data_IF_648851262217
#
_entry.id   IF_648851262217
#
_cell.length_a   1.000
_cell.length_b   1.000
_cell.length_c   1.000
_cell.angle_alpha   90.00
_cell.angle_beta   90.00
_cell.angle_gamma   90.00
#
_symmetry.space_group_name_H-M   'P 1'
#
loop_
_entity.id
_entity.type
_entity.pdbx_description
1 polymer ?
#
# COMPACT_ATOMS: atom_id res chain seq x y z
N UNK A 1 -16.87 -49.35 -56.05
CA UNK A 1 -17.12 -48.21 -55.08
C UNK A 1 -15.51 -47.72 -55.01
N UNK A 2 -15.48 -46.03 -55.39
CA UNK A 2 -14.52 -45.13 -54.95
C UNK A 2 -13.62 -44.94 -56.06
N UNK A 3 -13.14 -44.06 -56.60
CA UNK A 3 -13.34 -42.61 -56.50
C UNK A 3 -12.03 -41.80 -56.96
N UNK A 4 -12.66 -41.08 -58.25
CA UNK A 4 -11.39 -40.30 -59.62
C UNK A 4 -10.80 -39.72 -58.41
N UNK A 5 -9.54 -39.17 -58.42
CA UNK A 5 -8.45 -38.41 -58.61
C UNK A 5 -7.94 -37.31 -59.37
N UNK A 6 -8.83 -36.38 -60.00
CA UNK A 6 -8.06 -35.66 -61.01
C UNK A 6 -7.21 -35.13 -60.58
N UNK A 7 -5.81 -34.90 -61.05
CA UNK A 7 -5.00 -33.66 -60.82
C UNK A 7 -5.18 -32.76 -60.99
N UNK A 8 -5.24 -31.64 -60.12
CA UNK A 8 -5.25 -30.21 -60.98
C UNK A 8 -3.86 -29.32 -60.42
N UNK A 9 -3.38 -28.54 -61.31
CA UNK A 9 -2.32 -27.62 -60.94
C UNK A 9 -2.82 -26.54 -60.84
N UNK A 10 -2.43 -25.38 -60.26
CA UNK A 10 -1.84 -24.28 -60.71
C UNK A 10 -1.08 -23.60 -60.01
N UNK A 11 -0.14 -22.71 -60.19
CA UNK A 11 0.60 -21.76 -61.22
C UNK A 11 1.74 -21.13 -60.62
N UNK A 12 2.46 -21.11 -61.93
CA UNK A 12 3.87 -20.27 -61.93
C UNK A 12 3.67 -18.97 -61.79
N UNK A 13 3.88 -17.47 -61.15
CA UNK A 13 4.43 -16.73 -61.47
C UNK A 13 4.84 -15.94 -60.23
N UNK A 14 5.46 -15.38 -60.09
CA UNK A 14 7.28 -14.60 -60.44
C UNK A 14 7.82 -13.84 -59.47
N UNK A 15 9.08 -13.73 -59.69
CA UNK A 15 9.88 -12.54 -59.45
C UNK A 15 10.41 -12.11 -57.68
N UNK A 16 11.37 -12.17 -57.71
CA UNK A 16 11.74 -11.69 -56.53
C UNK A 16 11.50 -10.28 -56.00
N UNK A 17 11.46 -9.57 -54.58
CA UNK A 17 10.94 -8.67 -54.01
C UNK A 17 11.48 -9.03 -52.36
N UNK A 18 12.55 -9.04 -52.14
CA UNK A 18 13.72 -9.14 -50.84
C UNK A 18 14.05 -7.35 -51.05
N UNK A 19 13.30 -6.64 -50.44
CA UNK A 19 14.42 -5.39 -50.07
C UNK A 19 15.41 -5.64 -48.87
N UNK A 20 16.21 -5.76 -48.67
CA UNK A 20 17.31 -6.08 -48.27
C UNK A 20 17.72 -4.80 -47.10
N UNK A 21 16.76 -4.98 -45.74
CA UNK A 21 17.37 -4.00 -44.92
C UNK A 21 18.84 -3.76 -44.89
N UNK A 22 19.69 -2.88 -44.48
CA UNK A 22 21.17 -2.41 -44.52
C UNK A 22 21.18 -2.72 -42.99
N UNK A 23 22.18 -3.13 -42.46
CA UNK A 23 22.76 -2.89 -41.01
C UNK A 23 23.36 -1.55 -40.75
N UNK A 24 22.38 -0.92 -39.90
CA UNK A 24 22.83 0.50 -39.58
C UNK A 24 23.63 0.27 -38.38
N UNK A 25 24.39 1.48 -38.41
CA UNK A 25 25.76 1.48 -38.12
C UNK A 25 25.68 1.48 -36.36
N UNK A 26 26.68 0.60 -35.49
CA UNK A 26 26.98 0.88 -33.98
C UNK A 26 27.33 2.57 -33.91
N UNK A 27 26.68 3.03 -32.63
CA UNK A 27 27.36 4.22 -32.10
C UNK A 27 27.47 4.43 -30.80
N UNK A 28 28.47 4.30 -30.59
CA UNK A 28 29.04 4.14 -29.02
C UNK A 28 29.19 5.44 -28.50
N UNK A 29 28.61 5.42 -27.07
CA UNK A 29 28.95 6.36 -26.16
C UNK A 29 28.14 7.84 -26.06
N UNK A 30 27.48 7.12 -24.39
CA UNK A 30 27.76 8.07 -23.21
C UNK A 30 26.69 8.74 -23.23
N UNK A 31 25.42 8.88 -22.22
CA UNK A 31 25.80 9.06 -20.47
C UNK A 31 24.54 8.96 -20.04
N UNK A 32 25.10 8.71 -18.45
CA UNK A 32 24.09 8.31 -17.24
C UNK A 32 23.32 8.34 -17.17
N UNK A 33 21.96 8.08 -16.86
CA UNK A 33 21.22 8.25 -16.02
C UNK A 33 21.19 8.58 -14.93
N UNK A 34 21.14 10.02 -14.71
CA UNK A 34 21.34 10.78 -13.53
C UNK A 34 20.65 10.43 -12.22
N UNK A 35 21.32 10.62 -11.27
CA UNK A 35 21.47 10.52 -9.67
C UNK A 35 19.68 11.70 -9.70
N UNK A 36 19.37 10.76 -9.47
CA UNK A 36 17.90 12.02 -8.26
C UNK A 36 17.49 11.38 -7.15
N UNK A 37 18.73 11.37 -6.38
CA UNK A 37 18.84 10.76 -4.92
C UNK A 37 19.21 12.25 -4.37
N UNK A 38 17.95 12.96 -4.72
CA UNK A 38 17.67 14.48 -4.30
C UNK A 38 16.37 14.75 -2.74
N UNK A 39 16.97 14.91 -1.82
CA UNK A 39 16.15 14.81 -0.71
C UNK A 39 15.14 14.33 -0.28
N UNK A 40 15.47 13.40 0.19
CA UNK A 40 14.00 12.90 1.72
C UNK A 40 14.91 13.63 2.99
N UNK A 41 14.08 14.62 3.42
CA UNK A 41 14.95 15.04 4.60
C UNK A 41 14.60 14.61 5.11
N UNK A 42 15.82 14.34 6.06
CA UNK A 42 15.56 13.06 7.94
C UNK A 42 14.13 13.89 8.39
N UNK A 43 13.32 12.63 8.43
CA UNK A 43 12.22 12.99 9.57
C UNK A 43 12.65 13.69 10.49
N UNK A 44 11.95 14.56 10.31
CA UNK A 44 12.41 16.00 11.52
C UNK A 44 12.04 15.11 13.01
N UNK A 45 13.23 14.80 13.89
CA UNK A 45 13.14 14.30 15.43
C UNK A 45 12.48 15.35 16.02
N UNK A 46 11.23 14.66 16.35
CA UNK A 46 10.93 15.99 17.17
C UNK A 46 11.43 16.49 18.36
N UNK A 47 11.48 17.32 18.66
CA UNK A 47 11.77 18.38 20.04
C UNK A 47 11.66 17.36 21.30
N UNK A 48 12.35 16.40 22.30
CA UNK A 48 11.48 16.26 23.65
C UNK A 48 10.73 17.28 24.21
N UNK A 49 9.44 16.86 24.48
CA UNK A 49 8.41 17.48 25.55
C UNK A 49 8.65 18.29 26.43
N UNK A 50 8.70 19.90 26.95
CA UNK A 50 8.96 20.17 28.13
C UNK A 50 7.85 19.15 29.18
N UNK A 51 8.92 18.78 30.40
CA UNK A 51 7.64 18.51 31.53
C UNK A 51 6.68 19.08 31.64
N UNK A 52 5.27 18.61 31.68
CA UNK A 52 3.85 19.07 32.13
C UNK A 52 3.19 19.33 31.18
N UNK A 53 3.51 18.99 29.81
CA UNK A 53 2.10 18.94 28.72
C UNK A 53 1.62 17.41 29.16
N UNK A 54 0.51 17.57 28.86
CA UNK A 54 -0.27 16.42 29.26
C UNK A 54 -0.41 15.26 28.19
N UNK A 55 0.14 14.02 28.45
CA UNK A 55 0.15 12.59 27.90
C UNK A 55 -0.65 12.57 26.20
N UNK A 56 0.42 12.45 25.59
CA UNK A 56 0.09 12.47 23.94
C UNK A 56 -1.37 11.36 23.57
N UNK A 57 -2.05 11.66 23.30
CA UNK A 57 -3.55 10.84 23.10
C UNK A 57 -2.84 10.14 21.74
N UNK A 58 -2.56 8.94 21.83
CA UNK A 58 -2.33 8.13 20.77
C UNK A 58 -3.09 6.92 20.00
N UNK A 59 -3.39 6.45 18.94
CA UNK A 59 -4.28 5.67 18.35
C UNK A 59 -3.70 4.77 17.20
N UNK A 60 -4.06 4.02 17.09
CA UNK A 60 -3.88 2.64 16.30
C UNK A 60 -5.21 2.05 15.83
N UNK A 61 -5.61 2.04 14.67
CA UNK A 61 -6.66 2.34 13.96
C UNK A 61 -6.40 0.77 12.77
N UNK A 62 -6.85 -0.06 13.24
CA UNK A 62 -6.82 -1.17 12.20
C UNK A 62 -8.07 -1.29 11.24
N UNK A 63 -7.78 -1.16 9.86
CA UNK A 63 -8.71 -1.03 8.55
C UNK A 63 -8.78 -2.74 8.31
N UNK A 64 -9.54 -3.00 7.64
CA UNK A 64 -9.92 -4.14 7.24
C UNK A 64 -11.18 -4.86 7.54
N UNK A 65 -11.39 -6.12 7.18
CA UNK A 65 -12.47 -7.11 7.38
C UNK A 65 -12.17 -8.91 7.61
N UNK A 66 -11.86 -9.16 8.71
CA UNK A 66 -12.05 -10.74 9.09
C UNK A 66 -12.80 -11.91 7.82
N UNK A 67 -13.78 -11.42 7.21
CA UNK A 67 -14.59 -11.63 6.21
C UNK A 67 -13.92 -12.13 5.10
N UNK A 68 -12.59 -11.35 4.55
CA UNK A 68 -12.40 -11.02 3.70
C UNK A 68 -10.65 -11.51 3.32
N UNK A 69 -9.98 -12.81 4.03
CA UNK A 69 -9.27 -13.35 3.70
C UNK A 69 -8.15 -12.41 4.61
N UNK A 70 -6.94 -11.77 3.83
CA UNK A 70 -5.96 -11.48 3.92
C UNK A 70 -6.15 -9.65 4.49
N UNK A 71 -6.83 -9.51 4.13
CA UNK A 71 -7.75 -7.99 4.39
C UNK A 71 -7.90 -7.56 5.99
N UNK A 72 -8.18 -9.27 6.69
CA UNK A 72 -8.23 -9.12 8.43
C UNK A 72 -6.75 -9.10 9.09
N UNK A 73 -5.42 -8.85 7.80
CA UNK A 73 -4.61 -8.86 8.75
C UNK A 73 -4.35 -7.76 9.48
N UNK A 74 -4.84 -6.78 9.04
CA UNK A 74 -4.79 -5.13 10.47
C UNK A 74 -5.56 -5.70 11.82
N UNK A 75 -6.39 -6.36 11.46
CA UNK A 75 -7.39 -7.22 12.81
C UNK A 75 -6.65 -7.57 13.85
N UNK A 76 -5.89 -8.73 12.90
CA UNK A 76 -4.88 -9.84 13.42
C UNK A 76 -3.74 -9.22 14.48
N UNK A 77 -3.38 -7.95 13.72
CA UNK A 77 -2.32 -7.05 13.94
C UNK A 77 -2.09 -6.63 15.12
N UNK A 78 -3.83 -5.69 15.25
CA UNK A 78 -4.47 -5.17 16.35
C UNK A 78 -4.85 -5.99 17.59
N UNK A 79 -5.21 -6.99 17.52
CA UNK A 79 -5.54 -7.96 18.42
C UNK A 79 -3.96 -8.60 19.25
N UNK A 80 -3.17 -8.49 18.50
CA UNK A 80 -1.85 -8.97 19.04
C UNK A 80 -1.62 -7.31 19.80
N UNK A 81 -1.50 -6.23 19.31
CA UNK A 81 -0.56 -4.87 19.73
C UNK A 81 -1.74 -4.53 20.95
N UNK A 82 -3.06 -4.90 21.34
CA UNK A 82 -3.53 -5.04 22.46
C UNK A 82 -3.60 -5.88 23.55
N UNK A 83 -2.39 -6.50 23.63
CA UNK A 83 -2.15 -7.39 24.55
C UNK A 83 -1.04 -7.00 25.26
N UNK A 84 -0.84 -6.91 26.76
CA UNK A 84 -0.30 -6.57 27.50
C UNK A 84 -0.25 -4.55 27.63
N UNK A 85 0.26 -4.00 28.82
CA UNK A 85 0.81 -2.38 29.00
C UNK A 85 0.40 -1.90 27.75
N UNK A 86 -0.28 -0.82 27.53
CA UNK A 86 0.05 0.51 26.58
C UNK A 86 -0.46 1.78 26.96
N UNK A 87 0.48 2.77 26.17
CA UNK A 87 -0.28 3.88 26.35
C UNK A 87 -0.85 4.62 25.05
N UNK A 88 -1.20 3.99 24.14
CA UNK A 88 -2.41 3.49 22.70
C UNK A 88 -3.87 3.16 23.02
N UNK A 89 -4.76 3.54 22.49
CA UNK A 89 -5.95 3.44 21.99
C UNK A 89 -5.74 2.42 20.70
N UNK A 90 -6.79 1.17 20.86
CA UNK A 90 -6.55 0.16 19.46
C UNK A 90 -7.78 -0.05 18.86
N UNK A 91 -8.36 0.63 17.99
CA UNK A 91 -9.63 0.43 17.27
C UNK A 91 -9.56 -0.66 16.01
N UNK A 92 -10.55 -1.45 16.11
CA UNK A 92 -10.60 -2.17 14.88
C UNK A 92 -11.63 -1.61 13.89
N UNK A 93 -11.43 -1.36 12.71
CA UNK A 93 -12.91 -0.86 11.81
C UNK A 93 -13.02 -1.24 10.33
N UNK A 94 -14.23 -1.44 9.72
CA UNK A 94 -14.47 -1.62 8.54
C UNK A 94 -14.72 -0.34 7.59
N UNK A 95 -15.28 0.62 8.44
CA UNK A 95 -15.14 2.03 7.49
C UNK A 95 -14.19 2.20 6.39
N UNK A 96 -14.60 3.41 6.20
CA UNK A 96 -13.62 4.19 4.54
C UNK A 96 -14.12 5.98 4.28
N UNK A 97 -13.21 6.07 4.35
CA UNK A 97 -13.22 7.46 3.59
C UNK A 97 -13.25 8.17 4.77
N UNK A 98 -14.51 9.35 4.52
CA UNK A 98 -14.95 10.16 5.71
C UNK A 98 -15.58 9.73 6.83
N UNK A 99 -15.85 8.40 7.24
CA UNK A 99 -16.15 7.76 8.48
C UNK A 99 -15.15 7.95 9.46
N UNK A 100 -13.84 7.97 8.82
CA UNK A 100 -12.65 7.57 9.41
C UNK A 100 -12.24 8.68 10.85
N UNK A 101 -13.18 10.18 9.85
CA UNK A 101 -12.98 11.11 10.91
C UNK A 101 -12.97 11.19 12.69
N UNK A 102 -14.24 10.04 12.59
CA UNK A 102 -14.92 10.13 14.12
C UNK A 102 -13.96 9.01 14.70
N UNK A 103 -12.73 8.60 14.32
CA UNK A 103 -12.37 7.77 14.86
C UNK A 103 -10.63 8.56 15.49
N UNK A 104 -10.32 9.37 14.27
CA UNK A 104 -9.36 10.04 14.46
C UNK A 104 -9.15 11.41 15.54
N UNK A 105 -10.67 12.04 15.20
CA UNK A 105 -10.77 13.24 16.32
C UNK A 105 -10.41 13.29 17.65
N UNK A 106 -9.37 14.19 17.83
CA UNK A 106 -8.91 14.05 19.41
C UNK A 106 -7.79 13.39 20.15
N UNK A 107 -7.27 12.66 19.17
CA UNK A 107 -6.28 12.25 18.66
C UNK A 107 -4.79 13.05 18.18
N UNK A 108 -3.53 12.77 19.17
CA UNK A 108 -2.26 13.35 18.29
C UNK A 108 -1.64 12.99 17.71
N UNK A 109 -1.47 11.75 17.87
CA UNK A 109 -0.91 10.76 16.97
C UNK A 109 -1.73 9.27 16.69
N UNK A 110 -1.18 9.13 15.42
CA UNK A 110 -2.42 7.86 14.93
C UNK A 110 -1.75 7.00 14.10
N UNK A 111 -1.80 5.84 13.89
CA UNK A 111 -1.06 4.59 12.90
C UNK A 111 -2.49 4.07 12.31
N UNK A 112 -2.46 4.23 11.34
CA UNK A 112 -2.98 3.01 10.65
C UNK A 112 -2.90 1.84 10.04
N UNK A 113 -3.35 0.61 10.50
CA UNK A 113 -3.04 -0.70 9.66
C UNK A 113 -3.80 -1.23 8.54
N UNK A 114 -3.22 -1.48 7.63
CA UNK A 114 -4.29 -2.10 6.54
C UNK A 114 -3.49 -3.35 5.54
N UNK A 115 -4.31 -3.41 4.80
CA UNK A 115 -3.60 -4.93 3.54
C UNK A 115 -4.06 -3.72 2.72
N UNK A 116 -2.90 -4.30 1.66
CA UNK A 116 -2.92 -3.42 0.18
C UNK A 116 -2.53 -4.34 -0.85
N UNK A 117 -2.72 -3.72 -2.11
CA UNK A 117 -2.56 -4.84 -2.88
C UNK A 117 -2.18 -3.49 -4.13
N UNK A 118 -0.98 -3.51 -4.45
CA UNK A 118 -0.12 -2.35 -5.64
C UNK A 118 -0.10 -3.48 -6.67
N UNK A 119 0.74 -4.78 -6.38
CA UNK A 119 1.31 -5.29 -7.46
C UNK A 119 2.37 -4.95 -8.13
N UNK A 120 3.21 -4.55 -7.08
CA UNK A 120 4.55 -3.91 -7.15
C UNK A 120 5.45 -4.75 -6.40
N UNK A 121 5.01 -4.84 -5.09
CA UNK A 121 6.23 -5.65 -4.32
C UNK A 121 5.11 -7.22 -4.10
N UNK A 122 6.08 -8.58 -2.88
CA UNK A 122 5.90 -9.81 -2.96
C UNK A 122 4.53 -9.64 -1.72
N UNK A 123 3.49 -10.53 -1.53
CA UNK A 123 2.85 -10.98 -0.46
C UNK A 123 3.17 -10.72 0.73
N UNK A 124 2.83 -10.47 1.87
CA UNK A 124 3.81 -10.03 3.35
C UNK A 124 4.65 -8.49 2.83
N UNK A 125 4.86 -8.17 2.17
CA UNK A 125 5.89 -6.91 2.18
C UNK A 125 5.00 -5.93 3.40
N UNK A 126 5.68 -5.47 3.83
CA UNK A 126 5.22 -4.07 5.10
C UNK A 126 5.56 -2.90 4.60
N UNK A 127 4.84 -1.90 3.85
CA UNK A 127 5.08 -0.47 3.47
C UNK A 127 4.54 0.55 4.73
N UNK A 128 5.38 1.70 4.64
CA UNK A 128 4.59 2.64 5.41
C UNK A 128 4.79 3.96 4.44
N UNK A 129 3.95 4.32 4.53
CA UNK A 129 3.26 6.21 3.66
C UNK A 129 2.85 7.25 4.91
N UNK A 130 3.15 8.19 4.43
CA UNK A 130 2.26 9.53 4.84
C UNK A 130 1.62 10.21 4.04
N UNK A 131 0.37 10.87 4.68
CA UNK A 131 -0.66 11.05 4.24
C UNK A 131 -0.73 11.80 2.58
N UNK A 132 0.68 12.67 2.83
CA UNK A 132 1.00 12.82 1.01
C UNK A 132 1.42 11.80 -0.04
N UNK A 133 1.95 10.46 0.28
CA UNK A 133 2.01 9.28 -0.68
C UNK A 133 0.00 9.39 -1.31
N UNK A 134 -0.72 9.57 -0.80
CA UNK A 134 -1.85 9.28 -1.22
C UNK A 134 -2.82 10.35 -2.72
N UNK A 135 -1.73 11.35 -2.44
CA UNK A 135 -2.53 12.85 -3.34
C UNK A 135 -2.19 12.60 -4.80
N UNK A 136 -2.27 11.92 -5.31
CA UNK A 136 -2.46 11.88 -6.48
C UNK A 136 -2.21 9.82 -7.43
N UNK A 137 -2.78 9.10 -7.01
CA UNK A 137 -3.08 7.83 -7.48
C UNK A 137 -4.49 7.14 -7.15
N UNK A 138 -4.67 6.08 -7.58
CA UNK A 138 -5.75 5.34 -6.84
C UNK A 138 -5.39 4.34 -5.85
N UNK A 139 -6.14 4.76 -4.79
CA UNK A 139 -5.50 4.56 -3.13
C UNK A 139 -5.82 2.81 -3.74
N UNK A 140 -4.32 2.28 -3.10
CA UNK A 140 -3.88 1.01 -3.19
C UNK A 140 -4.60 -0.43 -2.15
N UNK A 141 -5.53 0.55 -0.87
CA UNK A 141 -6.75 0.11 -0.99
C UNK A 141 -8.09 0.34 -0.91
N UNK A 142 -9.08 -0.02 -0.58
CA UNK A 142 -10.36 0.72 -0.24
C UNK A 142 -10.83 0.98 0.86
N UNK A 143 -10.33 0.85 1.92
CA UNK A 143 -10.39 1.51 3.67
C UNK A 143 -9.70 2.83 3.10
N UNK A 144 -8.05 2.94 1.86
CA UNK A 144 -8.20 4.48 1.46
C UNK A 144 -8.94 5.40 1.18
N UNK A 145 -9.84 4.91 0.11
CA UNK A 145 -10.85 5.66 -0.66
C UNK A 145 -11.24 7.12 0.07
N UNK A 146 -10.78 8.00 0.02
CA UNK A 146 -11.36 9.32 0.22
C UNK A 146 -10.40 9.98 1.21
N UNK A 147 -9.56 8.98 1.64
CA UNK A 147 -8.55 9.42 2.82
C UNK A 147 -7.55 11.24 2.57
N UNK A 148 -7.54 11.13 1.25
CA UNK A 148 -7.17 12.89 0.91
C UNK A 148 -7.73 13.65 1.28
N UNK A 149 -9.27 13.41 0.95
CA UNK A 149 -10.50 14.58 1.22
C UNK A 149 -10.35 14.52 2.48
N UNK A 150 -10.72 13.38 3.04
CA UNK A 150 -11.12 13.57 5.27
C UNK A 150 -9.72 14.53 5.24
N UNK A 151 -8.47 14.46 5.47
CA UNK A 151 -7.38 15.21 5.62
C UNK A 151 -7.47 16.46 5.50
N UNK A 152 -7.84 16.85 3.67
CA UNK A 152 -7.92 17.92 3.50
C UNK A 152 -9.32 18.87 4.01
N UNK A 153 -10.11 17.81 4.49
CA UNK A 153 -11.61 18.11 5.25
C UNK A 153 -10.98 18.81 6.91
N UNK A 154 -10.72 18.03 7.63
CA UNK A 154 -10.28 18.43 9.18
C UNK A 154 -9.45 19.34 8.98
N UNK A 155 -8.39 19.39 8.38
CA UNK A 155 -7.64 20.90 7.75
C UNK A 155 -8.18 21.72 7.95
N UNK A 156 -9.30 22.01 6.65
CA UNK A 156 -10.46 23.38 6.53
C UNK A 156 -11.28 23.54 7.83
N UNK A 157 -11.56 22.67 8.38
CA UNK A 157 -11.97 22.65 9.80
C UNK A 157 -11.87 23.18 10.85
N UNK A 158 -10.17 23.25 10.73
CA UNK A 158 -9.17 23.16 11.94
C UNK A 158 -9.89 22.20 13.39
N UNK A 159 -10.29 21.03 13.51
CA UNK A 159 -10.19 19.77 13.81
C UNK A 159 -9.18 19.06 14.46
N UNK A 160 -9.37 19.07 15.93
CA UNK A 160 -8.17 18.27 16.18
C UNK A 160 -7.64 16.85 16.15
N UNK A 161 -6.96 16.93 15.25
CA UNK A 161 -6.71 15.62 14.21
C UNK A 161 -5.35 15.57 14.31
N UNK A 162 -4.60 14.20 14.33
CA UNK A 162 -3.53 14.18 14.29
C UNK A 162 -2.76 14.42 13.70
N UNK A 163 -1.24 15.19 14.46
CA UNK A 163 -0.62 15.69 13.21
C UNK A 163 0.49 14.84 13.01
N UNK A 164 0.94 13.51 13.23
CA UNK A 164 1.42 12.84 13.16
C UNK A 164 0.65 11.10 13.25
N UNK A 165 0.40 11.50 11.25
CA UNK A 165 -0.43 10.35 10.67
C UNK A 165 0.31 9.18 10.29
N UNK A 166 0.55 8.33 10.55
CA UNK A 166 1.39 7.02 9.97
C UNK A 166 0.32 5.93 9.26
N UNK A 167 0.49 5.65 8.40
CA UNK A 167 -0.19 4.21 7.11
C UNK A 167 1.20 3.17 7.39
N UNK A 168 0.89 1.53 7.94
CA UNK A 168 1.58 1.06 7.63
C UNK A 168 0.58 0.06 7.37
N UNK A 169 0.75 -0.45 6.12
CA UNK A 169 0.50 -1.73 5.16
C UNK A 169 1.13 -2.56 5.46
N UNK A 170 0.53 -3.91 4.70
CA UNK A 170 1.00 -5.11 4.41
C UNK A 170 0.25 -5.42 3.22
N UNK A 171 1.06 -5.62 1.60
CA UNK A 171 1.32 -6.40 0.37
C UNK A 171 0.51 -7.53 0.77
N UNK A 172 -0.42 -7.37 0.16
CA UNK A 172 -1.16 -9.48 -0.08
C UNK A 172 -1.35 -9.46 -1.55
N UNK A 173 -1.44 -10.73 -1.54
CA UNK A 173 -2.09 -10.96 -3.31
C UNK A 173 -3.06 -10.88 -3.35
N UNK A 174 -4.13 -10.92 -2.98
CA UNK A 174 -5.50 -10.36 -3.10
C UNK A 174 -6.45 -10.19 -1.98
N UNK A 175 -6.75 -9.17 -1.78
CA UNK A 175 -7.48 -8.60 -0.27
C UNK A 175 -9.01 -8.92 -0.51
N UNK A 176 -9.17 -9.58 -1.55
CA UNK A 176 -10.98 -9.79 -1.54
C UNK A 176 -11.44 -11.05 -1.94
N UNK A 177 -10.89 -12.20 -0.90
CA UNK A 177 -11.75 -13.63 -0.81
C UNK A 177 -12.34 -13.40 0.54
N UNK A 178 -13.28 -14.05 0.22
CA UNK A 178 -14.32 -14.57 1.12
C UNK A 178 -13.75 -16.00 2.04
N UNK A 179 -13.08 -15.75 3.27
CA UNK A 179 -12.28 -16.76 4.06
C UNK A 179 -12.09 -16.04 5.24
N UNK A 180 -11.93 -16.89 6.38
CA UNK A 180 -11.31 -15.89 7.75
C UNK A 180 -10.08 -16.28 7.82
N UNK A 181 -9.39 -16.76 7.34
CA UNK A 181 -7.77 -17.04 7.81
C UNK A 181 -7.05 -16.32 6.69
N UNK A 182 -5.87 -16.25 7.13
CA UNK A 182 -4.60 -15.61 6.36
C UNK A 182 -4.08 -16.51 5.56
N UNK A 183 -3.58 -15.78 4.17
CA UNK A 183 -2.81 -16.84 3.69
C UNK A 183 -1.07 -17.23 4.87
N UNK A 184 -0.34 -18.09 4.38
CA UNK A 184 0.79 -18.56 4.95
C UNK A 184 1.91 -17.01 4.49
N UNK A 185 1.53 -16.90 3.98
CA UNK A 185 2.56 -14.89 3.43
C UNK A 185 2.05 -14.00 4.68
N UNK A 186 1.07 -13.92 4.72
CA UNK A 186 0.31 -13.11 5.51
C UNK A 186 0.72 -13.33 6.85
N UNK A 187 0.44 -14.29 7.16
CA UNK A 187 0.45 -15.57 8.55
C UNK A 187 2.19 -14.89 9.02
N UNK A 188 3.12 -15.58 8.02
CA UNK A 188 4.49 -15.32 8.33
C UNK A 188 5.33 -13.93 8.43
N UNK A 189 4.67 -12.86 7.85
CA UNK A 189 4.97 -11.63 7.85
C UNK A 189 4.28 -10.76 9.05
N UNK A 190 3.31 -11.35 9.60
CA UNK A 190 2.12 -10.56 11.05
C UNK A 190 3.17 -10.23 11.97
N UNK A 191 3.96 -11.30 12.33
CA UNK A 191 4.87 -10.91 13.51
C UNK A 191 5.75 -9.36 13.15
N UNK A 192 6.64 -9.26 11.81
CA UNK A 192 6.87 -8.15 11.26
C UNK A 192 6.18 -7.00 11.14
N UNK A 193 5.22 -7.19 11.04
CA UNK A 193 3.88 -6.35 10.93
C UNK A 193 3.65 -5.33 12.10
N UNK A 194 3.20 -6.26 13.42
CA UNK A 194 3.40 -5.91 14.99
C UNK A 194 4.43 -5.03 15.48
N UNK A 195 5.68 -5.38 14.90
CA UNK A 195 7.01 -4.98 15.82
C UNK A 195 7.49 -3.43 14.73
N UNK A 196 6.61 -3.16 13.72
CA UNK A 196 6.50 -2.21 12.72
C UNK A 196 6.11 -1.26 13.40
N UNK A 197 4.82 -1.58 13.06
CA UNK A 197 3.26 -0.73 14.38
C UNK A 197 3.78 -0.17 15.90
N UNK A 198 4.47 -0.87 16.55
CA UNK A 198 4.81 -1.39 17.89
C UNK A 198 6.15 -0.20 17.85
N UNK A 199 7.26 0.11 17.02
CA UNK A 199 7.76 0.76 16.87
C UNK A 199 7.07 2.60 16.39
N UNK A 200 6.13 2.66 15.25
CA UNK A 200 5.44 3.70 15.13
C UNK A 200 4.87 4.10 16.18
N UNK A 201 4.05 3.57 17.13
CA UNK A 201 3.37 4.36 18.51
C UNK A 201 4.78 4.32 19.83
N UNK A 202 5.57 3.87 19.87
CA UNK A 202 6.57 4.42 20.86
C UNK A 202 7.40 5.18 20.30
N UNK A 203 7.41 5.75 18.89
CA UNK A 203 8.35 7.17 18.68
C UNK A 203 8.00 8.29 18.78
#
# INVERSE_FOLDING_TARGET
>A
HQGRGRQRRPAQHGGDGLPSLRPLLRLRDAHPAGHDAAGREPARRLRPRPAGDPPLKKLLLALGNDLLGDDGVAFAAARLLREGPRDYEVVESAETGLALLDHLEGFDQAVLLDAIFTGKHGPGTVLEFGPDDFKMAPAPSNHFAGLPEMIKLAQRLRMRFPKDLRILAMEVDNPIVFRQTLTPEARKALPAFVERARRLLSA
#
